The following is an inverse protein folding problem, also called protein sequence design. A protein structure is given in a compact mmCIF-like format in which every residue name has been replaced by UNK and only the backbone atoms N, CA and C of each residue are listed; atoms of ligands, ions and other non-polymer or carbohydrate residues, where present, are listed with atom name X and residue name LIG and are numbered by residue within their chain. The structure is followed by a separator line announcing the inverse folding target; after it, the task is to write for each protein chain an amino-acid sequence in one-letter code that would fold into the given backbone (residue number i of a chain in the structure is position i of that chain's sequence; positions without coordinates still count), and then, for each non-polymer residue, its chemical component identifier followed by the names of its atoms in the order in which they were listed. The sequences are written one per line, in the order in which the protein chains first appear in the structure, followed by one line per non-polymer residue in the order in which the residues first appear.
data_IF_091251127580
#
_entry.id   IF_091251127580
#
_cell.length_a   1.000
_cell.length_b   1.000
_cell.length_c   1.000
_cell.angle_alpha   90.00
_cell.angle_beta   90.00
_cell.angle_gamma   90.00
#
_symmetry.space_group_name_H-M   'P 1'
#
loop_
_entity.id
_entity.type
_entity.pdbx_description
1 polymer ?
#
# COMPACT_ATOMS: atom_id res chain seq x y z
N UNK A 1 -14.74 41.55 51.81
CA UNK A 1 -13.46 41.12 51.64
C UNK A 1 -12.35 39.87 51.88
N UNK A 2 -13.11 38.82 51.99
CA UNK A 2 -12.62 37.71 52.05
C UNK A 2 -12.01 36.47 51.37
N UNK A 3 -12.20 36.46 50.24
CA UNK A 3 -12.34 35.58 48.82
C UNK A 3 -11.18 36.19 47.72
N UNK A 4 -10.39 37.66 48.14
CA UNK A 4 -9.48 37.54 47.37
C UNK A 4 -8.18 37.17 47.88
N UNK A 5 -7.61 36.76 49.42
CA UNK A 5 -6.30 36.41 49.81
C UNK A 5 -6.19 35.32 49.16
N UNK A 6 -7.30 33.63 49.63
CA UNK A 6 -7.22 32.59 48.77
C UNK A 6 -6.78 32.48 47.52
N UNK A 7 -7.37 33.90 46.49
CA UNK A 7 -7.28 33.41 45.01
C UNK A 7 -5.32 33.78 44.74
N UNK A 8 -4.97 35.20 45.89
CA UNK A 8 -3.22 35.20 45.29
C UNK A 8 -2.79 34.18 46.04
N UNK A 9 -3.22 33.39 47.12
CA UNK A 9 -1.91 32.50 47.83
C UNK A 9 -1.87 31.33 46.73
N UNK A 10 -3.14 31.03 46.07
CA UNK A 10 -3.46 30.25 45.19
C UNK A 10 -2.36 30.45 44.09
N UNK A 11 -2.54 31.60 43.74
CA UNK A 11 -1.55 31.40 42.03
C UNK A 11 0.19 31.66 42.74
N UNK A 12 0.48 32.23 43.78
CA UNK A 12 1.95 32.19 44.30
C UNK A 12 2.03 30.62 44.51
N UNK A 13 1.31 29.33 45.02
CA UNK A 13 1.67 28.40 44.94
C UNK A 13 1.96 27.87 43.75
N UNK A 14 0.99 27.68 42.98
CA UNK A 14 1.04 27.35 41.46
C UNK A 14 2.09 27.47 40.57
N UNK A 15 2.81 28.97 41.29
CA UNK A 15 3.96 29.56 40.56
C UNK A 15 5.51 29.12 40.88
N UNK A 16 5.03 29.04 42.06
CA UNK A 16 6.36 28.43 43.12
C UNK A 16 6.61 26.91 42.86
N UNK A 17 5.38 26.09 42.85
CA UNK A 17 5.23 24.42 42.11
C UNK A 17 5.99 24.35 40.30
N UNK A 18 5.21 25.71 40.04
CA UNK A 18 6.39 25.76 38.41
C UNK A 18 7.46 26.03 38.65
N UNK A 19 8.16 27.03 39.19
CA UNK A 19 9.64 27.55 39.13
C UNK A 19 9.97 26.43 39.55
N UNK A 20 9.76 25.77 41.18
CA UNK A 20 10.90 24.46 42.14
C UNK A 20 10.55 23.05 40.87
N UNK A 21 9.55 23.03 39.93
CA UNK A 21 9.62 21.74 38.95
C UNK A 21 10.18 22.20 37.42
N UNK A 22 10.27 23.62 37.09
CA UNK A 22 10.81 23.70 35.98
C UNK A 22 12.34 23.67 35.59
N UNK A 23 13.12 23.14 36.51
CA UNK A 23 14.73 22.90 36.53
C UNK A 23 14.97 21.44 36.76
N UNK A 24 14.16 20.39 37.06
CA UNK A 24 14.09 19.47 36.68
C UNK A 24 13.47 18.84 35.16
N UNK A 25 12.34 19.46 34.47
CA UNK A 25 12.35 19.32 32.99
C UNK A 25 13.34 19.95 32.36
N UNK A 26 14.29 20.87 32.34
CA UNK A 26 15.06 21.80 31.91
C UNK A 26 16.46 20.67 32.21
N UNK A 27 17.04 20.60 33.07
CA UNK A 27 17.80 19.09 33.41
C UNK A 27 17.58 17.82 33.24
N UNK A 28 16.67 17.16 32.76
CA UNK A 28 15.91 16.25 32.20
C UNK A 28 16.00 16.35 30.84
N UNK A 29 15.65 17.58 30.27
CA UNK A 29 15.85 17.39 28.61
C UNK A 29 17.67 17.83 28.07
N UNK A 30 18.45 18.47 29.38
CA UNK A 30 19.72 18.94 28.76
C UNK A 30 20.35 16.98 29.31
N UNK A 31 20.08 16.57 30.19
CA UNK A 31 20.79 15.40 30.17
C UNK A 31 20.38 14.29 29.11
N UNK A 32 18.91 14.25 28.22
CA UNK A 32 18.90 13.58 27.17
C UNK A 32 19.23 14.16 26.04
N UNK A 33 19.85 15.71 26.10
CA UNK A 33 20.70 16.28 24.90
C UNK A 33 21.74 15.79 24.90
N UNK A 34 21.98 15.72 26.17
CA UNK A 34 23.85 15.26 26.37
C UNK A 34 24.36 13.60 26.12
N UNK A 35 23.60 13.21 26.43
CA UNK A 35 23.62 11.88 26.47
C UNK A 35 23.37 11.39 25.02
N UNK A 36 22.81 11.68 23.85
CA UNK A 36 22.44 11.71 22.73
C UNK A 36 23.81 12.49 21.69
N UNK A 37 24.60 13.27 22.56
CA UNK A 37 25.76 13.81 21.99
C UNK A 37 27.14 12.88 21.92
N UNK A 38 27.26 12.11 22.59
CA UNK A 38 28.59 11.06 23.11
C UNK A 38 28.21 10.41 21.92
N UNK A 39 27.34 9.35 21.19
CA UNK A 39 27.28 8.40 20.25
C UNK A 39 26.29 9.09 18.95
N UNK A 40 26.81 9.76 17.90
CA UNK A 40 25.93 10.44 17.01
C UNK A 40 24.98 9.70 16.00
N UNK A 41 24.01 9.03 16.34
CA UNK A 41 22.97 8.44 15.57
C UNK A 41 22.51 9.28 14.79
N UNK A 42 22.64 9.01 13.41
CA UNK A 42 21.32 9.85 12.79
C UNK A 42 19.72 9.42 12.92
N UNK A 43 19.63 10.14 13.13
CA UNK A 43 17.93 9.57 13.79
C UNK A 43 17.08 10.06 13.00
N UNK A 44 16.01 9.29 12.68
CA UNK A 44 14.52 9.43 11.91
C UNK A 44 13.63 9.27 13.15
N UNK A 45 12.80 10.44 13.60
CA UNK A 45 11.58 10.53 13.80
C UNK A 45 9.99 10.11 13.51
N UNK A 46 9.57 9.60 14.11
CA UNK A 46 7.51 9.19 13.78
C UNK A 46 7.22 9.55 15.01
N UNK A 47 6.16 9.99 15.08
CA UNK A 47 5.20 10.48 16.09
C UNK A 47 3.60 9.56 15.60
N UNK A 48 3.65 9.01 16.59
CA UNK A 48 1.69 7.91 16.22
C UNK A 48 0.48 8.94 17.13
N UNK A 49 -0.01 9.46 16.89
CA UNK A 49 -0.95 10.05 17.80
C UNK A 49 -2.63 9.42 17.09
N UNK A 50 -2.90 9.61 18.48
CA UNK A 50 -4.65 9.29 18.51
C UNK A 50 -5.37 10.70 19.33
N UNK A 51 -6.37 11.47 18.41
CA UNK A 51 -7.03 12.47 18.60
C UNK A 51 -8.60 11.92 18.42
N UNK A 52 -9.44 12.45 19.90
CA UNK A 52 -10.77 12.15 19.62
C UNK A 52 -11.18 14.16 19.99
N UNK A 53 -12.32 14.07 19.03
CA UNK A 53 -13.44 15.26 19.22
C UNK A 53 -14.60 14.66 19.17
N UNK A 54 -15.88 15.65 19.87
CA UNK A 54 -16.76 15.13 19.90
C UNK A 54 -17.77 16.23 18.86
N UNK A 55 -18.48 16.04 17.39
CA UNK A 55 -18.68 16.61 16.71
C UNK A 55 -20.35 16.60 16.52
N UNK A 56 -21.32 17.23 16.57
CA UNK A 56 -22.88 16.95 16.24
C UNK A 56 -23.22 15.74 17.23
N UNK A 57 -22.77 15.59 18.48
CA UNK A 57 -23.13 14.77 18.97
C UNK A 57 -22.51 12.63 18.48
N UNK A 58 -21.27 12.97 17.64
CA UNK A 58 -21.10 12.13 17.67
C UNK A 58 -19.58 12.40 17.35
N UNK A 59 -18.52 11.16 18.06
CA UNK A 59 -17.57 11.23 18.31
C UNK A 59 -16.67 10.56 17.11
N UNK A 60 -15.95 11.48 16.46
CA UNK A 60 -14.88 11.67 15.61
C UNK A 60 -13.54 11.45 16.30
N UNK A 61 -12.65 10.09 15.47
CA UNK A 61 -11.34 9.91 16.20
C UNK A 61 -10.61 9.63 14.93
N UNK A 62 -9.37 10.78 15.34
CA UNK A 62 -7.81 10.46 14.18
C UNK A 62 -6.92 9.62 14.68
N UNK A 63 -6.18 8.98 13.89
CA UNK A 63 -5.19 8.10 14.18
C UNK A 63 -3.58 8.62 13.23
N UNK A 64 -3.22 8.74 13.53
CA UNK A 64 -1.00 8.88 12.96
C UNK A 64 -0.55 7.05 13.30
N UNK A 65 -0.45 6.49 12.88
CA UNK A 65 0.89 5.74 13.12
C UNK A 65 2.01 6.01 12.41
N UNK A 66 3.45 5.19 12.64
CA UNK A 66 4.51 5.86 12.12
C UNK A 66 5.06 4.21 12.92
N UNK A 67 5.33 3.53 11.88
CA UNK A 67 6.34 2.34 12.08
C UNK A 67 7.74 2.22 11.64
N UNK A 68 8.50 1.95 11.73
CA UNK A 68 10.03 1.63 11.28
C UNK A 68 10.30 0.36 11.52
N UNK A 69 10.75 -0.32 10.19
CA UNK A 69 11.37 -1.75 9.90
C UNK A 69 12.32 -1.94 8.97
N UNK A 70 13.28 -2.50 9.12
CA UNK A 70 14.40 -2.73 8.11
C UNK A 70 13.88 -4.27 6.83
N UNK A 71 14.00 -3.80 5.75
CA UNK A 71 14.11 -5.11 4.80
C UNK A 71 15.07 -5.34 4.28
N UNK A 72 15.52 -6.58 3.53
CA UNK A 72 16.27 -7.29 2.61
C UNK A 72 15.58 -7.06 1.45
N UNK A 73 15.70 -6.16 0.82
CA UNK A 73 14.92 -6.38 -1.18
C UNK A 73 16.16 -6.61 -1.84
N UNK A 74 15.95 -7.46 -2.88
CA UNK A 74 16.43 -7.97 -4.03
C UNK A 74 15.93 -6.83 -4.89
N UNK A 75 17.55 -6.11 -5.31
CA UNK A 75 17.01 -4.54 -6.46
C UNK A 75 16.72 -5.47 -8.03
N UNK A 76 16.08 -4.56 -8.33
CA UNK A 76 16.28 -4.59 -10.22
C UNK A 76 17.69 -4.70 -10.80
N UNK A 77 18.41 -6.03 -11.76
CA UNK A 77 19.60 -5.61 -12.02
C UNK A 77 21.19 -6.06 -11.04
N UNK A 78 20.71 -6.02 -9.42
CA UNK A 78 21.45 -6.07 -8.27
C UNK A 78 21.65 -7.64 -7.82
N UNK A 79 22.39 -8.24 -8.17
CA UNK A 79 22.18 -9.98 -7.57
C UNK A 79 22.45 -10.01 -6.01
N UNK A 80 22.80 -8.91 -5.48
CA UNK A 80 22.60 -9.35 -4.10
C UNK A 80 21.01 -7.96 -3.66
N UNK A 81 21.04 -8.59 -2.44
CA UNK A 81 19.80 -7.78 -1.52
C UNK A 81 20.23 -6.69 -0.82
N UNK A 82 19.46 -5.69 -1.34
CA UNK A 82 19.88 -4.66 -0.33
C UNK A 82 19.51 -4.20 0.83
N UNK A 83 20.01 -3.77 1.72
CA UNK A 83 18.99 -3.72 3.11
C UNK A 83 18.62 -1.85 2.75
N UNK A 84 17.18 -2.02 2.98
CA UNK A 84 16.41 -0.46 3.18
C UNK A 84 16.23 -0.52 4.96
N UNK A 85 16.04 0.77 5.26
CA UNK A 85 15.11 1.15 6.24
C UNK A 85 13.94 2.16 5.21
N UNK A 86 12.68 1.20 5.94
CA UNK A 86 11.37 1.74 5.41
C UNK A 86 10.40 2.47 7.20
N UNK A 87 10.38 3.13 6.53
CA UNK A 87 9.17 4.43 7.37
C UNK A 87 8.10 4.35 7.05
N UNK A 88 7.11 3.61 7.53
CA UNK A 88 5.10 3.24 7.13
C UNK A 88 4.65 4.66 7.85
N UNK A 89 3.99 5.23 7.45
CA UNK A 89 3.36 6.21 8.39
C UNK A 89 1.84 5.83 7.62
N UNK A 90 0.94 5.44 8.77
CA UNK A 90 -0.49 5.53 8.42
C UNK A 90 -1.03 6.13 8.70
N UNK A 91 -1.80 6.96 8.01
CA UNK A 91 -3.31 7.96 8.68
C UNK A 91 -4.45 7.80 8.40
N UNK A 92 -5.19 7.61 9.51
CA UNK A 92 -6.71 7.14 9.56
C UNK A 92 -7.57 8.81 9.84
N UNK A 93 -8.10 9.41 8.80
CA UNK A 93 -9.03 10.43 9.19
C UNK A 93 -10.81 10.28 10.23
N UNK A 94 -10.78 9.22 10.22
CA UNK A 94 -11.47 8.76 10.88
C UNK A 94 -12.09 7.32 11.19
N UNK A 95 -11.06 7.04 12.46
CA UNK A 95 -11.13 5.75 13.01
C UNK A 95 -12.24 4.98 13.40
N UNK A 96 -13.73 5.52 13.11
CA UNK A 96 -14.66 5.26 13.70
C UNK A 96 -15.90 5.02 12.94
N UNK A 97 -15.38 5.41 11.54
CA UNK A 97 -16.31 5.34 10.33
C UNK A 97 -15.67 4.09 9.01
N UNK A 98 -16.66 3.24 8.75
CA UNK A 98 -16.41 1.92 8.11
C UNK A 98 -16.52 2.61 6.59
N UNK A 99 -16.21 3.88 6.23
CA UNK A 99 -16.10 4.24 4.81
C UNK A 99 -14.66 3.72 4.12
N UNK A 100 -14.76 2.82 3.52
CA UNK A 100 -14.18 2.52 2.39
C UNK A 100 -12.77 3.68 1.69
N UNK A 101 -11.73 3.97 1.81
CA UNK A 101 -10.83 4.85 1.26
C UNK A 101 -10.64 5.94 1.94
N UNK A 102 -11.26 6.16 3.27
CA UNK A 102 -10.70 7.31 4.27
C UNK A 102 -8.84 6.87 4.68
N UNK A 103 -8.59 6.91 4.65
CA UNK A 103 -7.25 7.45 4.99
C UNK A 103 -5.83 7.47 4.49
N UNK A 104 -4.60 7.66 4.41
CA UNK A 104 -3.54 7.76 3.62
C UNK A 104 -2.57 6.65 4.37
N UNK A 105 -1.61 6.23 3.30
CA UNK A 105 -0.39 5.60 3.57
C UNK A 105 0.52 6.08 3.32
N UNK A 106 1.65 6.50 4.01
CA UNK A 106 3.07 7.00 3.24
C UNK A 106 4.12 5.75 2.94
N UNK A 107 4.92 5.30 2.38
CA UNK A 107 6.25 4.70 2.98
C UNK A 107 7.32 5.14 1.97
N UNK A 108 8.18 5.53 3.11
CA UNK A 108 9.57 6.08 2.73
C UNK A 108 10.84 5.24 3.05
N UNK A 109 11.60 5.11 2.35
CA UNK A 109 12.61 3.66 1.55
C UNK A 109 13.98 4.91 2.08
N UNK A 110 14.96 4.35 2.85
CA UNK A 110 16.06 4.82 2.42
C UNK A 110 17.29 3.66 2.44
N UNK A 111 18.12 3.84 1.89
CA UNK A 111 19.35 2.64 2.10
C UNK A 111 19.65 2.73 3.07
N UNK A 112 20.52 1.34 3.34
CA UNK A 112 20.93 0.93 4.61
C UNK A 112 22.05 0.37 4.78
N UNK A 113 23.11 0.91 4.20
CA UNK A 113 24.24 0.61 3.31
C UNK A 113 25.65 1.28 4.65
N UNK A 114 25.03 2.99 4.70
CA UNK A 114 26.09 3.20 5.88
C UNK A 114 25.10 4.52 6.56
N UNK A 115 25.56 4.44 7.71
CA UNK A 115 24.82 5.24 8.98
C UNK A 115 24.35 7.06 8.56
N UNK A 116 25.26 7.12 7.38
CA UNK A 116 24.72 9.01 6.75
C UNK A 116 24.22 8.57 5.58
N UNK A 117 23.39 7.51 5.72
CA UNK A 117 21.93 7.50 4.15
C UNK A 117 21.04 8.36 5.06
N UNK A 118 20.85 8.00 6.37
CA UNK A 118 19.79 9.26 6.73
C UNK A 118 19.61 10.14 6.55
N UNK A 119 20.96 10.88 6.25
CA UNK A 119 21.02 12.07 6.00
C UNK A 119 20.61 12.76 4.46
N UNK A 120 20.17 11.76 3.53
CA UNK A 120 20.50 11.89 2.58
C UNK A 120 18.05 11.83 2.38
N UNK A 121 17.35 12.21 1.29
CA UNK A 121 16.46 12.33 0.91
C UNK A 121 16.21 10.42 0.48
N UNK A 122 14.57 9.93 0.75
CA UNK A 122 14.40 8.85 0.43
C UNK A 122 14.85 8.09 -0.95
N UNK A 123 14.76 7.49 -0.99
CA UNK A 123 15.40 6.50 -2.12
C UNK A 123 13.90 6.70 -3.08
N UNK A 124 12.96 6.87 -2.50
CA UNK A 124 11.70 6.63 -3.27
C UNK A 124 10.52 7.35 -2.48
N UNK A 125 9.45 7.80 -2.14
CA UNK A 125 8.01 7.51 -1.15
C UNK A 125 6.68 6.99 -2.57
N UNK A 126 6.46 5.99 -1.73
CA UNK A 126 4.48 5.34 -1.86
C UNK A 126 3.69 6.17 -1.35
N UNK A 127 2.83 6.91 -1.92
CA UNK A 127 1.58 7.29 -1.10
C UNK A 127 0.68 7.07 -1.77
N UNK A 128 -0.06 6.32 -1.09
CA UNK A 128 -1.21 5.95 -1.56
C UNK A 128 -2.42 6.01 -0.96
N UNK A 129 -4.08 5.90 -1.02
CA UNK A 129 -5.31 5.67 -0.15
C UNK A 129 -5.13 4.49 0.37
N UNK A 130 -5.50 4.32 1.37
CA UNK A 130 -5.60 3.26 2.46
C UNK A 130 -5.46 3.63 3.89
N UNK A 131 -6.08 2.28 4.61
CA UNK A 131 -6.40 2.60 5.66
C UNK A 131 -5.57 1.32 6.72
N UNK A 132 -4.91 0.78 6.31
CA UNK A 132 -3.87 -0.16 6.99
C UNK A 132 -2.78 -0.54 5.41
N UNK A 133 -2.10 -1.17 5.80
CA UNK A 133 -0.63 -1.24 4.92
C UNK A 133 0.17 -2.34 5.94
N UNK A 134 1.06 -3.19 4.95
CA UNK A 134 1.43 -4.55 5.29
C UNK A 134 2.97 -4.33 4.79
N UNK A 135 4.12 -4.85 5.12
CA UNK A 135 5.06 -4.90 4.40
C UNK A 135 5.11 -6.11 4.25
N UNK A 136 5.04 -7.11 3.17
CA UNK A 136 5.29 -8.30 3.38
C UNK A 136 6.51 -8.82 3.03
N UNK A 137 6.76 -10.62 3.58
CA UNK A 137 7.93 -10.87 2.98
C UNK A 137 8.49 -11.18 2.03
N UNK A 138 7.96 -11.09 0.87
CA UNK A 138 8.20 -11.27 -0.53
C UNK A 138 8.77 -10.28 -1.60
N UNK A 139 8.96 -8.94 -0.40
CA UNK A 139 9.56 -7.66 -0.70
C UNK A 139 8.25 -6.63 -1.21
N UNK A 140 7.10 -6.99 -1.20
CA UNK A 140 5.92 -5.99 -1.36
C UNK A 140 5.43 -4.88 -0.01
N UNK A 141 5.17 -4.56 0.10
CA UNK A 141 4.01 -3.44 0.04
C UNK A 141 2.63 -3.59 -0.31
N UNK A 142 1.56 -4.07 0.45
CA UNK A 142 0.38 -4.40 0.54
C UNK A 142 -0.49 -3.05 1.20
N UNK A 143 -1.29 -2.32 0.46
CA UNK A 143 -1.93 -1.02 1.26
C UNK A 143 -3.30 -1.67 0.65
N UNK A 144 -4.49 -2.05 1.84
CA UNK A 144 -5.98 -2.09 2.08
C UNK A 144 -6.15 -0.85 1.89
N UNK A 145 -7.43 -0.86 1.37
CA UNK A 145 -8.43 0.38 0.51
C UNK A 145 -9.48 -0.45 1.27
N UNK A 146 -10.54 -1.26 1.97
CA UNK A 146 -11.69 -1.68 1.70
C UNK A 146 -11.80 -3.10 1.31
N UNK A 147 -12.46 -2.91 0.05
CA UNK A 147 -12.17 -3.86 -0.60
C UNK A 147 -11.42 -4.47 -2.07
N UNK A 148 -10.51 -3.25 -2.06
CA UNK A 148 -9.57 -3.38 -2.46
C UNK A 148 -8.15 -3.36 -1.91
N UNK A 149 -6.96 -4.01 -2.76
CA UNK A 149 -5.86 -4.37 -2.20
C UNK A 149 -4.63 -3.48 -3.62
N UNK A 150 -4.06 -2.28 -2.82
CA UNK A 150 -3.03 -1.95 -3.81
C UNK A 150 -1.34 -2.52 -3.67
N UNK A 151 -0.65 -3.57 -4.43
CA UNK A 151 0.41 -3.79 -4.17
C UNK A 151 1.59 -2.90 -5.11
N UNK A 152 2.63 -2.89 -4.12
CA UNK A 152 3.85 -2.03 -4.67
C UNK A 152 5.01 -2.74 -4.66
N UNK A 153 6.10 -2.84 -5.33
CA UNK A 153 7.45 -3.08 -5.47
C UNK A 153 7.89 -2.39 -4.01
N UNK A 154 8.71 -3.13 -2.97
CA UNK A 154 9.76 -2.45 -2.25
C UNK A 154 10.81 -2.04 -2.50
N UNK A 155 11.66 -2.80 -3.98
CA UNK A 155 12.90 -2.45 -4.55
C UNK A 155 12.58 -0.99 -5.46
N UNK A 156 11.66 -0.56 -5.62
CA UNK A 156 11.54 0.74 -6.50
C UNK A 156 10.31 1.77 -6.25
N UNK A 157 9.17 0.85 -5.22
CA UNK A 157 7.66 1.67 -5.02
C UNK A 157 7.08 1.96 -6.25
N UNK A 158 7.21 1.30 -7.09
CA UNK A 158 6.66 0.91 -8.62
C UNK A 158 5.14 0.40 -7.94
N UNK A 159 3.94 0.90 -8.16
CA UNK A 159 2.73 -0.08 -8.68
C UNK A 159 2.77 -1.13 -9.43
N UNK A 160 2.74 -2.73 -8.39
CA UNK A 160 2.48 -3.78 -9.25
C UNK A 160 0.83 -3.90 -9.92
N UNK A 161 0.05 -4.26 -9.00
CA UNK A 161 -1.49 -4.19 -9.49
C UNK A 161 -2.15 -3.90 -8.08
N UNK A 162 -3.39 -3.63 -8.77
CA UNK A 162 -4.79 -3.78 -7.89
C UNK A 162 -5.30 -5.06 -7.62
N UNK A 163 -5.72 -5.14 -6.71
CA UNK A 163 -6.75 -7.29 -6.85
C UNK A 163 -7.84 -6.27 -5.61
N UNK A 164 -8.71 -7.09 -6.30
CA UNK A 164 -10.67 -6.77 -5.80
C UNK A 164 -10.72 -8.08 -4.87
N UNK A 165 -9.70 -9.44 -5.01
CA UNK A 165 -9.78 -10.61 -4.18
C UNK A 165 -8.43 -11.19 -4.88
N UNK A 166 -8.27 -12.69 -4.02
CA UNK A 166 -6.50 -13.08 -3.95
C UNK A 166 -5.83 -13.18 -5.04
N UNK A 167 -5.16 -12.91 -5.09
CA UNK A 167 -4.33 -12.98 -6.86
C UNK A 167 -3.77 -14.29 -6.66
N UNK A 168 -3.65 -14.60 -8.22
CA UNK A 168 -2.99 -16.20 -8.19
C UNK A 168 -1.47 -15.99 -8.35
N UNK A 169 -1.13 -16.82 -7.47
CA UNK A 169 0.51 -16.74 -7.17
C UNK A 169 1.15 -18.34 -7.81
N UNK A 170 1.93 -18.28 -8.82
CA UNK A 170 2.87 -19.21 -9.16
C UNK A 170 4.14 -18.96 -10.24
N UNK A 171 4.74 -20.64 -9.88
CA UNK A 171 6.33 -20.12 -10.34
C UNK A 171 6.04 -20.43 -12.02
N UNK A 172 6.84 -20.05 -12.95
CA UNK A 172 7.31 -20.59 -13.79
C UNK A 172 8.52 -21.22 -14.43
N UNK A 173 9.48 -21.44 -15.23
CA UNK A 173 10.37 -21.49 -15.59
C UNK A 173 11.58 -21.35 -14.89
N UNK A 174 12.41 -22.02 -14.12
CA UNK A 174 12.88 -21.56 -12.91
C UNK A 174 12.84 -21.24 -12.11
N UNK A 175 11.64 -21.45 -11.67
CA UNK A 175 11.20 -21.43 -10.26
C UNK A 175 10.96 -19.83 -10.19
N UNK A 176 10.67 -19.26 -11.14
CA UNK A 176 10.58 -17.46 -10.96
C UNK A 176 8.89 -16.97 -11.07
N UNK A 177 8.95 -16.67 -9.85
CA UNK A 177 7.17 -16.56 -8.73
C UNK A 177 6.90 -15.29 -9.81
N UNK A 178 5.58 -15.41 -10.44
CA UNK A 178 4.58 -14.96 -10.62
C UNK A 178 3.39 -14.61 -9.86
N UNK A 179 2.53 -13.52 -10.42
CA UNK A 179 0.77 -13.70 -10.13
C UNK A 179 0.56 -12.82 -10.74
N UNK A 180 -1.12 -13.27 -10.92
CA UNK A 180 -1.95 -12.62 -11.55
C UNK A 180 -3.33 -12.14 -10.67
N UNK A 181 -3.41 -11.00 -11.01
CA UNK A 181 -4.33 -10.34 -10.30
C UNK A 181 -5.07 -9.54 -10.89
N UNK A 182 -6.67 -9.56 -10.20
CA UNK A 182 -7.74 -9.45 -11.08
C UNK A 182 -8.22 -7.88 -10.17
N UNK A 183 -8.77 -7.04 -10.72
CA UNK A 183 -9.28 -5.93 -10.69
C UNK A 183 -10.59 -5.17 -11.01
N UNK A 184 -11.70 -4.80 -10.62
CA UNK A 184 -12.67 -3.64 -11.10
C UNK A 184 -12.08 -2.72 -11.48
N UNK A 185 -12.70 -2.28 -12.56
CA UNK A 185 -12.76 -1.14 -13.50
C UNK A 185 -12.53 0.41 -12.57
N UNK A 186 -11.98 1.22 -12.75
CA UNK A 186 -11.70 2.43 -12.50
C UNK A 186 -12.73 3.19 -13.29
N UNK A 187 -13.13 4.61 -12.72
CA UNK A 187 -13.94 5.24 -13.39
C UNK A 187 -13.85 6.01 -14.62
N UNK A 188 -12.34 6.26 -15.21
CA UNK A 188 -11.77 6.59 -15.89
C UNK A 188 -11.31 5.64 -17.32
N UNK A 189 -12.07 4.47 -16.97
CA UNK A 189 -11.81 3.42 -17.87
C UNK A 189 -12.91 3.15 -19.14
N UNK A 190 -12.85 2.83 -20.23
CA UNK A 190 -13.50 2.87 -21.01
C UNK A 190 -14.67 1.94 -20.82
N UNK A 191 -16.46 2.32 -21.79
CA UNK A 191 -17.54 1.80 -21.08
C UNK A 191 -17.83 0.09 -20.91
N UNK A 192 -16.83 -0.68 -22.02
CA UNK A 192 -16.86 -1.90 -22.01
C UNK A 192 -15.91 -2.77 -21.57
N UNK A 193 -15.53 -1.83 -20.87
CA UNK A 193 -14.35 -3.07 -19.61
C UNK A 193 -15.00 -3.60 -18.94
N UNK A 194 -14.66 -5.22 -18.03
CA UNK A 194 -15.02 -5.83 -16.94
C UNK A 194 -14.73 -5.38 -16.07
N UNK A 195 -13.03 -5.70 -16.61
CA UNK A 195 -12.06 -5.83 -15.21
C UNK A 195 -10.42 -5.57 -16.01
N UNK A 196 -9.63 -5.22 -14.89
CA UNK A 196 -8.44 -5.22 -15.67
C UNK A 196 -7.49 -6.44 -14.89
N UNK A 197 -6.64 -7.37 -15.92
CA UNK A 197 -6.00 -8.21 -15.17
C UNK A 197 -4.79 -8.13 -15.71
N UNK A 198 -3.75 -8.20 -14.41
CA UNK A 198 -2.67 -7.75 -13.87
C UNK A 198 -1.72 -9.15 -13.95
N UNK A 199 -0.59 -9.28 -14.77
CA UNK A 199 0.29 -10.28 -14.57
C UNK A 199 1.73 -9.41 -14.36
N UNK A 200 2.31 -10.06 -12.88
CA UNK A 200 3.42 -9.24 -12.52
C UNK A 200 4.25 -10.58 -11.76
N UNK A 201 5.65 -9.52 -11.58
CA UNK A 201 6.50 -10.16 -10.46
C UNK A 201 6.84 -9.39 -9.41
N UNK A 202 7.12 -9.86 -8.35
CA UNK A 202 7.57 -9.46 -7.17
C UNK A 202 8.29 -8.25 -7.49
N UNK A 203 8.03 -7.13 -8.84
CA UNK A 203 9.47 -6.33 -8.75
C UNK A 203 8.51 -5.22 -10.11
N UNK A 204 8.08 -5.95 -11.04
CA UNK A 204 7.41 -5.02 -11.69
C UNK A 204 5.87 -5.73 -12.17
N UNK A 205 5.14 -4.91 -12.97
CA UNK A 205 3.95 -5.54 -13.69
C UNK A 205 4.63 -5.56 -15.14
N UNK A 206 4.19 -6.80 -15.68
CA UNK A 206 4.81 -7.33 -16.98
C UNK A 206 3.80 -6.52 -17.91
N UNK A 207 2.68 -7.39 -18.04
CA UNK A 207 1.73 -7.15 -18.50
C UNK A 207 0.00 -6.76 -18.04
N UNK A 208 -0.61 -5.64 -18.63
CA UNK A 208 -1.87 -5.45 -18.52
C UNK A 208 -3.20 -6.18 -19.29
N UNK A 209 -4.21 -6.43 -19.09
CA UNK A 209 -4.86 -6.72 -19.79
C UNK A 209 -6.48 -6.42 -19.38
N UNK A 210 -6.99 -5.63 -20.22
CA UNK A 210 -8.69 -5.39 -20.31
C UNK A 210 -9.37 -6.57 -20.79
N UNK A 211 -10.10 -7.13 -19.78
CA UNK A 211 -11.29 -8.10 -20.47
C UNK A 211 -12.76 -7.07 -20.62
N UNK A 212 -12.99 -7.04 -21.72
CA UNK A 212 -13.94 -6.36 -22.50
C UNK A 212 -15.38 -6.79 -22.56
N UNK A 213 -16.33 -6.49 -22.76
CA UNK A 213 -17.69 -7.07 -23.52
C UNK A 213 -17.73 -6.41 -24.82
N UNK A 214 -18.96 -7.02 -25.74
CA UNK A 214 -19.02 -6.10 -26.93
C UNK A 214 -19.94 -4.70 -26.37
N UNK A 215 -21.01 -4.78 -25.57
CA UNK A 215 -21.65 -3.97 -25.37
C UNK A 215 -21.69 -3.42 -23.77
N UNK A 216 -21.56 -1.84 -23.52
CA UNK A 216 -21.53 -1.30 -22.10
C UNK A 216 -22.45 -1.65 -21.14
N UNK A 217 -23.82 -2.14 -21.47
CA UNK A 217 -24.52 -2.81 -20.89
C UNK A 217 -24.42 -4.37 -20.20
N UNK A 218 -24.06 -5.12 -21.02
CA UNK A 218 -23.57 -6.50 -20.90
C UNK A 218 -22.27 -6.58 -19.69
N UNK A 219 -21.51 -5.13 -20.19
CA UNK A 219 -19.95 -5.08 -19.57
C UNK A 219 -20.11 -4.60 -17.93
N UNK A 220 -21.23 -3.73 -17.88
CA UNK A 220 -21.77 -3.28 -16.35
C UNK A 220 -22.67 -4.28 -15.35
N UNK A 221 -23.56 -5.06 -16.17
CA UNK A 221 -23.73 -6.61 -15.50
C UNK A 221 -22.62 -7.52 -15.02
N UNK A 222 -21.48 -7.98 -15.65
CA UNK A 222 -20.49 -8.61 -15.74
C UNK A 222 -19.49 -7.74 -14.38
N UNK A 223 -19.20 -6.79 -14.37
CA UNK A 223 -18.79 -5.68 -13.28
C UNK A 223 -19.55 -6.30 -12.03
N UNK A 224 -20.60 -6.34 -11.60
CA UNK A 224 -21.45 -6.83 -10.73
C UNK A 224 -20.92 -7.81 -10.26
N UNK A 225 -20.18 -8.95 -10.58
CA UNK A 225 -19.47 -10.33 -11.02
C UNK A 225 -18.67 -10.61 -9.85
N UNK A 226 -17.44 -9.37 -10.53
CA UNK A 226 -16.23 -9.24 -10.40
C UNK A 226 -15.76 -9.68 -8.66
N UNK A 227 -16.40 -9.28 -7.98
CA UNK A 227 -16.40 -9.68 -6.29
C UNK A 227 -16.17 -10.97 -6.12
N UNK A 228 -16.64 -11.83 -6.90
CA UNK A 228 -16.50 -13.55 -6.80
C UNK A 228 -15.47 -14.19 -7.77
N UNK A 229 -15.25 -13.38 -8.26
CA UNK A 229 -14.08 -14.12 -9.70
C UNK A 229 -12.71 -14.05 -9.17
N UNK A 230 -12.41 -15.00 -9.10
CA UNK A 230 -11.07 -15.22 -9.03
C UNK A 230 -9.89 -16.25 -9.66
N UNK A 231 -8.74 -15.59 -10.18
CA UNK A 231 -7.81 -16.34 -11.22
C UNK A 231 -7.29 -17.28 -10.62
N UNK A 232 -7.47 -18.05 -11.50
CA UNK A 232 -6.50 -19.58 -11.10
C UNK A 232 -5.35 -19.86 -12.26
N UNK A 233 -4.34 -20.14 -11.71
CA UNK A 233 -3.17 -20.70 -12.48
C UNK A 233 -3.56 -22.04 -12.38
N UNK A 234 -3.27 -22.54 -13.95
CA UNK A 234 -3.20 -24.04 -14.02
C UNK A 234 -2.24 -24.40 -14.64
N UNK A 235 -1.82 -26.24 -15.04
CA UNK A 235 -1.39 -26.74 -16.00
C UNK A 235 -2.28 -27.26 -16.99
N UNK A 236 -2.41 -27.41 -18.27
CA UNK A 236 -2.73 -28.00 -19.27
C UNK A 236 -1.95 -29.24 -19.27
N UNK A 237 -3.05 -30.15 -20.02
CA UNK A 237 -2.19 -31.19 -20.44
C UNK A 237 -1.25 -31.32 -21.51
N UNK A 238 -0.91 -30.63 -22.29
CA UNK A 238 0.00 -30.27 -22.76
C UNK A 238 1.32 -29.82 -22.19
N UNK A 239 1.36 -29.78 -20.94
CA UNK A 239 2.27 -29.03 -19.97
C UNK A 239 2.38 -27.73 -20.30
N UNK A 240 1.16 -27.05 -20.19
CA UNK A 240 1.70 -25.22 -20.87
C UNK A 240 0.74 -24.85 -19.55
N UNK A 241 1.14 -23.55 -19.32
CA UNK A 241 0.38 -23.21 -18.43
C UNK A 241 -0.69 -21.69 -18.61
N UNK A 242 -1.93 -22.28 -17.81
CA UNK A 242 -2.98 -21.24 -18.14
C UNK A 242 -3.72 -20.54 -16.97
N UNK A 243 -4.07 -19.37 -17.74
CA UNK A 243 -5.06 -18.64 -16.56
C UNK A 243 -6.33 -18.67 -16.83
N UNK A 244 -7.28 -18.99 -15.74
CA UNK A 244 -8.61 -19.61 -16.11
C UNK A 244 -8.72 -17.98 -15.31
N UNK A 245 -10.13 -17.32 -16.30
CA UNK A 245 -11.10 -16.73 -15.15
C UNK A 245 -12.22 -17.19 -15.31
N UNK A 246 -13.10 -17.53 -14.44
CA UNK A 246 -14.51 -18.14 -14.08
C UNK A 246 -15.29 -17.18 -13.79
N UNK A 247 -15.73 -16.15 -15.63
CA UNK A 247 -16.82 -15.76 -15.68
C UNK A 247 -18.28 -16.14 -15.93
N UNK A 248 -19.20 -15.13 -15.46
CA UNK A 248 -20.71 -15.56 -15.99
C UNK A 248 -21.12 -15.80 -16.76
N UNK A 249 -20.25 -14.88 -17.93
CA UNK A 249 -20.56 -15.69 -19.54
C UNK A 249 -19.91 -16.85 -19.71
N UNK A 250 -18.76 -17.30 -19.01
CA UNK A 250 -18.16 -18.39 -19.66
C UNK A 250 -16.71 -18.29 -18.89
N UNK A 251 -15.92 -19.23 -19.29
CA UNK A 251 -14.19 -19.37 -18.68
C UNK A 251 -13.90 -18.18 -19.66
N UNK A 252 -12.88 -17.55 -19.36
CA UNK A 252 -11.77 -16.83 -19.91
C UNK A 252 -10.35 -17.69 -19.97
N UNK A 253 -9.89 -18.42 -20.90
CA UNK A 253 -8.38 -19.52 -20.43
C UNK A 253 -7.14 -18.22 -21.24
N UNK A 254 -6.31 -17.86 -20.84
CA UNK A 254 -4.59 -17.17 -21.26
C UNK A 254 -3.98 -18.20 -21.22
N UNK A 255 -3.38 -18.62 -21.97
CA UNK A 255 -1.99 -19.51 -21.92
C UNK A 255 -0.74 -18.25 -21.69
N UNK A 256 -0.15 -18.60 -21.05
CA UNK A 256 1.38 -18.05 -19.92
C UNK A 256 2.20 -18.72 -21.12
N UNK A 257 3.09 -17.72 -21.48
CA UNK A 257 4.57 -17.77 -22.37
C UNK A 257 5.56 -17.23 -21.35
N UNK A 258 6.02 -18.24 -20.45
CA UNK A 258 7.30 -17.04 -19.11
C UNK A 258 6.83 -15.75 -19.22
N UNK A 259 7.46 -14.44 -19.32
CA UNK A 259 7.24 -13.02 -19.06
C UNK A 259 5.91 -12.68 -19.88
N UNK A 260 5.33 -13.44 -20.78
CA UNK A 260 4.05 -12.77 -21.40
C UNK A 260 2.66 -14.02 -20.89
N UNK A 261 1.64 -12.90 -21.29
CA UNK A 261 0.40 -14.14 -21.80
C UNK A 261 0.09 -13.64 -22.89
N UNK A 262 -0.23 -14.92 -23.43
CA UNK A 262 -0.65 -15.23 -24.88
C UNK A 262 -1.70 -14.83 -25.42
N UNK A 263 -2.19 -13.74 -25.87
CA UNK A 263 -4.01 -13.04 -26.04
C UNK A 263 -4.18 -13.32 -27.61
N UNK A 264 -3.30 -13.62 -28.37
CA UNK A 264 -3.40 -14.64 -29.39
C UNK A 264 -4.17 -15.56 -29.36
N UNK A 265 -3.71 -16.82 -28.79
CA UNK A 265 -4.21 -17.74 -27.87
C UNK A 265 -5.34 -18.27 -27.23
N UNK A 266 -5.67 -16.95 -26.53
CA UNK A 266 -6.88 -16.95 -25.54
C UNK A 266 -7.78 -17.25 -25.76
N UNK A 267 -8.65 -18.21 -25.38
CA UNK A 267 -9.52 -18.87 -25.57
C UNK A 267 -10.71 -18.02 -24.54
N UNK A 268 -11.62 -17.13 -25.32
CA UNK A 268 -12.54 -16.27 -24.68
C UNK A 268 -13.86 -16.30 -25.16
N UNK A 269 -15.12 -16.78 -24.26
CA UNK A 269 -16.02 -16.82 -24.85
C UNK A 269 -16.96 -15.75 -25.41
N UNK A 270 -17.72 -15.95 -26.53
CA UNK A 270 -18.90 -14.89 -27.13
C UNK A 270 -18.97 -14.04 -26.20
N UNK A 271 -18.51 -12.77 -27.03
CA UNK A 271 -19.15 -11.68 -26.61
C UNK A 271 -18.13 -11.09 -25.54
N UNK A 272 -16.96 -11.69 -25.17
CA UNK A 272 -16.17 -11.14 -24.33
C UNK A 272 -14.66 -10.71 -25.23
N UNK A 273 -14.07 -9.87 -24.95
CA UNK A 273 -12.75 -9.59 -25.76
C UNK A 273 -11.24 -9.66 -24.73
N UNK A 274 -10.18 -9.46 -25.22
CA UNK A 274 -8.68 -9.27 -24.03
C UNK A 274 -8.69 -8.15 -25.11
N UNK A 275 -7.93 -7.20 -24.67
CA UNK A 275 -7.15 -5.94 -25.29
C UNK A 275 -6.28 -5.29 -24.23
N UNK A 276 -4.70 -5.70 -24.85
CA UNK A 276 -3.75 -5.17 -23.93
C UNK A 276 -3.95 -3.80 -23.67
N UNK A 277 -3.85 -3.13 -22.11
CA UNK A 277 -4.12 -1.98 -21.62
C UNK A 277 -2.33 -1.61 -22.07
N UNK A 278 -2.17 -0.93 -23.32
CA UNK A 278 -0.58 0.11 -23.36
C UNK A 278 -0.74 1.41 -21.93
N UNK A 279 0.59 1.37 -21.41
CA UNK A 279 1.02 1.82 -20.42
C UNK A 279 -0.10 3.46 -21.00
N UNK A 280 -1.24 3.71 -20.19
CA UNK A 280 -1.11 5.05 -20.08
C UNK A 280 -1.18 6.10 -19.67
N UNK A 281 -0.25 7.18 -20.43
CA UNK A 281 0.40 8.67 -20.01
C UNK A 281 -0.07 9.57 -19.11
N UNK A 282 -0.62 8.84 -18.27
CA UNK A 282 -1.92 9.80 -17.38
C UNK A 282 -1.38 9.15 -15.72
N UNK A 283 -1.06 8.06 -15.70
CA UNK A 283 -0.59 7.31 -14.31
C UNK A 283 1.12 7.79 -13.57
N UNK A 284 0.73 9.66 -13.34
CA UNK A 284 1.14 10.23 -12.48
C UNK A 284 0.39 10.54 -11.51
N UNK A 285 0.07 9.44 -10.25
CA UNK A 285 -0.20 9.91 -9.30
C UNK A 285 0.38 9.31 -8.20
#
# INVERSE_FOLDING_TARGET
MRFVWTFFTGLFFAGFVMLATSPLLIVGLGVTAWVMKGEMFNALEGVSVFGLREKDGRLDGRMVNVNFQTAHVLMPGDPRPRRLLLRLEVTNADVFASRPGEGRIRLDAWPLDAAMDLNNPALYTIVAPGRSALVADDGTLVVDHGSRRSVYALASGVWLYDSDMAPAAFAVEGERRRVVALSAVEEDMPSRTVAVLTYATGQTALKRVMVTADDPTRARMLRSSMAMIRPVARMDESSRRTIDLSLPAGMVRIPVNGDDLDLAKAQVPPGLGLVELKPWRGAGR
#
